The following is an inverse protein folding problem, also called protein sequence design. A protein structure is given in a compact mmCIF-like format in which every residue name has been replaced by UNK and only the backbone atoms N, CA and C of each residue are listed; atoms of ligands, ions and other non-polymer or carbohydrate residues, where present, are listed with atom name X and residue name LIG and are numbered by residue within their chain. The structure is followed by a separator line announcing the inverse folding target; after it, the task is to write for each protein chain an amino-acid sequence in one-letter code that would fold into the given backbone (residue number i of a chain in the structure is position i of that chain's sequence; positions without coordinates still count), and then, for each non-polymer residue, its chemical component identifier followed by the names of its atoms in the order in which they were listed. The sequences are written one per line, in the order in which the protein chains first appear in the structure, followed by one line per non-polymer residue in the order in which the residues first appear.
data_IF_626284794275
#
_entry.id   IF_626284794275
#
_cell.length_a   1.000
_cell.length_b   1.000
_cell.length_c   1.000
_cell.angle_alpha   90.00
_cell.angle_beta   90.00
_cell.angle_gamma   90.00
#
_symmetry.space_group_name_H-M   'P 1'
#
loop_
_entity.id
_entity.type
_entity.pdbx_description
1 polymer ?
#
# COMPACT_ATOMS: atom_id res chain seq x y z
N UNK A 1 -10.64 14.55 15.63
CA UNK A 1 -11.00 15.66 14.45
C UNK A 1 -9.82 14.97 13.78
N UNK A 2 -9.06 13.68 12.84
CA UNK A 2 -8.28 13.79 12.35
C UNK A 2 -7.91 14.39 11.21
N UNK A 3 -6.78 15.10 11.06
CA UNK A 3 -6.16 16.38 10.19
C UNK A 3 -5.76 15.54 8.96
N UNK A 4 -7.44 15.14 7.81
CA UNK A 4 -6.79 14.19 6.32
C UNK A 4 -5.95 16.08 5.78
N UNK A 5 -4.85 16.35 5.69
CA UNK A 5 -4.07 16.90 4.94
C UNK A 5 -4.08 16.63 3.39
N UNK A 6 -5.21 17.18 3.05
CA UNK A 6 -4.53 17.35 1.14
C UNK A 6 -3.54 17.94 0.95
N UNK A 7 -2.57 17.89 1.32
CA UNK A 7 -0.87 18.70 0.81
C UNK A 7 -0.78 18.49 -0.32
N UNK A 8 -1.00 19.30 -1.58
CA UNK A 8 -0.06 19.50 -2.96
C UNK A 8 1.40 19.36 -2.28
N UNK A 9 1.84 17.72 -1.90
CA UNK A 9 2.94 17.61 -1.89
C UNK A 9 4.05 17.90 -3.31
N UNK A 10 5.15 18.28 -3.20
CA UNK A 10 5.78 18.84 -3.83
C UNK A 10 6.94 17.44 -4.02
N UNK A 11 6.44 16.36 -4.48
CA UNK A 11 6.92 15.18 -4.82
C UNK A 11 8.20 15.51 -5.81
N UNK A 12 9.67 14.91 -5.88
CA UNK A 12 10.15 14.47 -6.63
C UNK A 12 9.85 14.18 -7.81
N UNK A 13 10.87 14.21 -8.75
CA UNK A 13 10.32 13.20 -10.23
C UNK A 13 10.12 12.22 -9.95
N UNK A 14 9.86 10.91 -9.25
CA UNK A 14 9.73 9.78 -8.24
C UNK A 14 7.92 9.53 -8.78
N UNK A 15 7.16 10.29 -8.38
CA UNK A 15 6.23 10.18 -8.66
C UNK A 15 4.80 10.70 -9.66
N UNK A 16 5.22 10.04 -11.12
CA UNK A 16 4.28 10.14 -11.87
C UNK A 16 3.17 9.80 -11.46
N UNK A 17 2.13 10.65 -11.71
CA UNK A 17 0.63 9.98 -11.40
C UNK A 17 0.00 9.65 -12.38
N UNK A 18 -0.23 8.42 -12.48
CA UNK A 18 -1.10 8.19 -14.03
C UNK A 18 -2.83 8.81 -13.89
N UNK A 19 -3.17 9.03 -15.15
CA UNK A 19 -4.36 9.55 -15.31
C UNK A 19 -5.68 8.91 -14.68
N UNK A 20 -5.96 9.85 -13.47
CA UNK A 20 -7.42 9.73 -12.91
C UNK A 20 -6.50 9.24 -11.65
N UNK A 21 -5.58 9.00 -10.77
CA UNK A 21 -4.97 8.77 -9.71
C UNK A 21 -4.95 10.14 -9.09
N UNK A 22 -5.56 10.31 -7.58
CA UNK A 22 -5.43 10.77 -6.50
C UNK A 22 -4.30 11.27 -5.80
N UNK A 23 -3.12 11.74 -5.69
CA UNK A 23 -2.24 11.63 -4.37
C UNK A 23 -2.77 11.68 -2.88
N UNK A 24 -2.91 11.35 -1.89
CA UNK A 24 -2.65 11.46 -0.81
C UNK A 24 -2.20 11.08 -0.20
N UNK A 25 -1.69 11.58 1.61
CA UNK A 25 -0.59 11.05 2.60
C UNK A 25 -1.32 11.33 3.77
N UNK A 26 -1.09 10.48 4.29
CA UNK A 26 -1.44 10.43 6.11
C UNK A 26 -0.68 9.78 6.48
N UNK A 27 -0.61 9.90 8.50
CA UNK A 27 0.12 9.46 9.33
C UNK A 27 -0.81 8.52 9.71
N UNK A 28 -0.29 6.92 10.13
CA UNK A 28 -1.43 6.02 10.75
C UNK A 28 -0.24 5.13 11.65
N UNK A 29 -1.27 4.08 12.49
CA UNK A 29 -0.25 3.00 12.76
C UNK A 29 -0.97 1.98 12.00
N UNK A 30 -0.17 1.46 11.25
CA UNK A 30 0.15 0.26 10.38
C UNK A 30 0.34 -0.78 10.89
N UNK A 31 -0.54 -1.78 10.94
CA UNK A 31 0.62 -3.30 11.47
C UNK A 31 1.83 -3.08 13.00
N UNK A 32 1.14 -2.48 13.85
CA UNK A 32 1.70 -1.78 15.09
C UNK A 32 3.18 -0.44 14.37
N UNK A 33 2.95 -0.05 14.07
CA UNK A 33 4.07 0.83 13.36
C UNK A 33 3.48 1.80 12.55
N UNK A 34 3.56 3.24 13.72
CA UNK A 34 3.44 4.43 13.25
C UNK A 34 4.68 5.12 11.62
N UNK A 35 3.72 5.13 10.64
CA UNK A 35 3.94 5.95 9.53
C UNK A 35 3.55 6.76 8.88
N UNK A 36 4.16 7.52 8.02
CA UNK A 36 3.57 8.39 6.97
C UNK A 36 3.23 7.81 5.50
N UNK A 37 2.46 7.25 5.15
CA UNK A 37 2.06 6.82 3.99
C UNK A 37 1.67 7.63 2.45
N UNK A 38 2.18 8.57 2.00
CA UNK A 38 1.94 8.64 1.03
C UNK A 38 1.90 7.43 -0.52
N UNK A 39 0.67 7.85 -0.98
CA UNK A 39 -0.21 6.62 -2.06
C UNK A 39 -1.09 7.41 -3.20
N UNK A 40 -1.19 6.81 -4.06
CA UNK A 40 -1.92 7.27 -5.08
C UNK A 40 -3.27 6.42 -5.09
N UNK A 41 -4.56 7.10 -5.34
CA UNK A 41 -5.62 6.67 -5.24
C UNK A 41 -6.36 5.94 -6.65
N UNK A 42 -6.23 4.92 -6.98
CA UNK A 42 -6.98 4.11 -8.29
C UNK A 42 -8.58 4.92 -8.55
N UNK A 43 -9.00 5.80 -9.00
CA UNK A 43 -10.17 6.67 -8.99
C UNK A 43 -10.91 5.62 -9.60
N UNK A 44 -10.72 4.72 -10.22
CA UNK A 44 -11.37 3.93 -11.27
C UNK A 44 -12.26 2.77 -9.92
N UNK A 45 -11.18 2.38 -9.72
CA UNK A 45 -11.24 1.32 -8.23
C UNK A 45 -12.24 1.93 -7.30
N UNK A 46 -11.98 2.60 -6.53
CA UNK A 46 -12.68 3.65 -6.06
C UNK A 46 -13.78 4.05 -6.38
N UNK A 47 -14.14 4.31 -7.47
CA UNK A 47 -16.02 4.98 -7.89
C UNK A 47 -16.39 3.79 -8.43
N UNK A 48 -15.77 2.60 -8.43
CA UNK A 48 -16.55 0.92 -8.50
C UNK A 48 -16.88 0.96 -7.01
N UNK A 49 -15.62 0.83 -6.24
CA UNK A 49 -16.27 0.36 -4.83
C UNK A 49 -17.28 0.76 -3.77
N UNK A 50 -17.58 2.28 -4.15
CA UNK A 50 -18.78 3.15 -3.85
C UNK A 50 -19.39 2.88 -4.45
N UNK A 51 -20.01 2.41 -5.62
CA UNK A 51 -21.11 2.47 -6.33
C UNK A 51 -21.60 1.32 -5.78
N UNK A 52 -21.34 0.01 -5.07
CA UNK A 52 -21.60 -1.09 -5.51
C UNK A 52 -21.41 -1.49 -3.66
N UNK A 53 -20.67 -0.16 -2.62
CA UNK A 53 -20.61 -0.80 -1.53
C UNK A 53 -19.79 -1.60 -0.74
N UNK A 54 -18.54 -2.19 -1.75
CA UNK A 54 -17.51 -2.96 -1.39
C UNK A 54 -16.37 -2.17 -0.66
N UNK A 55 -16.33 -2.60 0.26
CA UNK A 55 -15.00 -2.44 1.86
C UNK A 55 -13.86 -2.90 1.54
N UNK A 56 -13.08 -2.27 2.13
CA UNK A 56 -11.24 -2.95 2.10
C UNK A 56 -11.35 -4.61 2.65
N UNK A 57 -10.92 -5.33 1.88
CA UNK A 57 -10.67 -6.65 1.88
C UNK A 57 -9.66 -6.33 2.76
N UNK A 58 -10.10 -7.38 4.32
CA UNK A 58 -8.54 -7.51 5.17
C UNK A 58 -8.07 -9.17 5.43
N UNK A 59 -8.55 -10.23 4.33
CA UNK A 59 -8.27 -11.62 4.78
C UNK A 59 -7.18 -11.78 3.75
N UNK A 60 -5.87 -11.62 4.29
CA UNK A 60 -4.67 -12.07 2.89
C UNK A 60 -4.92 -13.36 2.34
N UNK A 61 -5.58 -14.15 2.46
CA UNK A 61 -6.48 -15.36 2.20
C UNK A 61 -7.02 -15.17 1.03
N UNK A 62 -7.97 -14.37 0.84
CA UNK A 62 -8.84 -14.09 -0.34
C UNK A 62 -8.06 -13.10 -0.89
N UNK A 63 -7.03 -11.91 -0.47
CA UNK A 63 -6.12 -11.56 -1.58
C UNK A 63 -5.49 -12.43 -2.30
N UNK A 64 -4.39 -13.48 -1.65
CA UNK A 64 -3.95 -14.57 -2.15
C UNK A 64 -4.92 -15.18 -3.70
N UNK A 65 -6.01 -15.54 -3.18
CA UNK A 65 -6.84 -16.05 -3.82
C UNK A 65 -7.35 -15.10 -5.15
N UNK A 66 -7.90 -13.78 -4.84
CA UNK A 66 -8.35 -12.74 -5.76
C UNK A 66 -6.94 -12.59 -6.97
N UNK A 67 -5.23 -13.16 -6.56
CA UNK A 67 -4.49 -12.78 -7.16
C UNK A 67 -4.63 -13.73 -8.10
N UNK A 68 -4.75 -14.73 -7.38
CA UNK A 68 -4.45 -15.77 -8.93
C UNK A 68 -5.57 -15.76 -10.11
N UNK A 69 -6.73 -15.45 -9.65
CA UNK A 69 -7.79 -15.22 -10.73
C UNK A 69 -7.91 -14.04 -11.82
N UNK A 70 -8.04 -14.27 -12.57
CA UNK A 70 -8.08 -13.04 -13.94
C UNK A 70 -9.30 -11.80 -13.99
N UNK A 71 -9.32 -10.93 -14.50
CA UNK A 71 -10.08 -9.68 -14.42
C UNK A 71 -11.06 -10.48 -15.32
N UNK A 72 -10.92 -10.60 -16.70
CA UNK A 72 -12.02 -11.19 -17.61
C UNK A 72 -12.49 -12.15 -17.70
N UNK A 73 -11.77 -13.02 -17.46
CA UNK A 73 -12.38 -14.43 -17.88
C UNK A 73 -12.59 -15.34 -16.58
N UNK A 74 -13.58 -16.11 -16.49
CA UNK A 74 -13.52 -17.01 -15.49
C UNK A 74 -12.42 -18.33 -15.86
N UNK A 75 -12.31 -18.35 -14.73
CA UNK A 75 -10.94 -18.88 -14.55
C UNK A 75 -11.07 -20.84 -13.05
N UNK A 76 -10.23 -22.05 -13.25
CA UNK A 76 -10.72 -22.60 -12.74
C UNK A 76 -10.19 -22.33 -11.16
N UNK A 77 -10.80 -22.08 -9.72
CA UNK A 77 -10.09 -21.67 -8.52
C UNK A 77 -9.33 -22.73 -8.07
N UNK A 78 -8.17 -22.56 -7.62
CA UNK A 78 -7.35 -23.53 -7.10
C UNK A 78 -7.62 -24.07 -6.21
N UNK A 79 -7.76 -25.78 -5.96
CA UNK A 79 -8.45 -25.97 -4.79
C UNK A 79 -8.58 -25.76 -3.29
N UNK A 80 -6.89 -25.34 -2.71
CA UNK A 80 -7.12 -24.84 -1.39
C UNK A 80 -7.62 -23.30 -1.13
N UNK A 81 -8.51 -22.54 -2.22
CA UNK A 81 -9.22 -21.44 -2.09
C UNK A 81 -10.54 -21.58 -2.71
N UNK A 82 -11.48 -22.80 -2.84
CA UNK A 82 -12.62 -23.11 -2.98
C UNK A 82 -13.85 -22.51 -1.83
N UNK A 83 -13.02 -23.10 -1.00
CA UNK A 83 -13.89 -22.46 0.42
C UNK A 83 -13.87 -20.94 0.32
N UNK A 84 -12.68 -20.35 0.11
CA UNK A 84 -12.61 -18.96 0.26
C UNK A 84 -13.24 -18.02 -0.83
N UNK A 85 -13.54 -18.42 -2.03
CA UNK A 85 -14.32 -18.22 -2.89
C UNK A 85 -15.45 -18.09 -2.55
N UNK A 86 -16.18 -19.29 -2.69
CA UNK A 86 -17.07 -19.54 -1.91
C UNK A 86 -18.19 -17.93 -0.91
N UNK A 87 -17.18 -18.37 0.41
CA UNK A 87 -17.25 -17.38 1.36
C UNK A 87 -17.34 -15.80 1.21
N UNK A 88 -16.24 -15.42 0.04
CA UNK A 88 -16.05 -14.06 -0.64
C UNK A 88 -17.47 -13.70 -1.43
N UNK A 89 -17.61 -14.82 -2.18
CA UNK A 89 -19.09 -14.07 -3.03
C UNK A 89 -20.28 -14.67 -2.17
N UNK A 90 -20.61 -15.22 -1.32
CA UNK A 90 -21.74 -15.05 -0.25
C UNK A 90 -22.16 -14.04 0.54
N UNK A 91 -20.70 -13.17 1.09
CA UNK A 91 -20.80 -12.11 1.81
C UNK A 91 -20.38 -10.40 1.02
N UNK A 92 -19.80 -10.83 -0.43
CA UNK A 92 -19.59 -9.47 -1.28
C UNK A 92 -19.40 -9.91 -2.43
N UNK A 93 -20.67 -10.39 -3.24
CA UNK A 93 -21.03 -10.65 -4.52
C UNK A 93 -19.89 -9.37 -5.48
N UNK A 94 -19.54 -7.98 -4.82
CA UNK A 94 -19.03 -7.80 -5.81
C UNK A 94 -17.81 -7.72 -6.38
N UNK A 95 -17.23 -8.48 -5.66
CA UNK A 95 -15.81 -8.45 -5.12
C UNK A 95 -14.83 -9.67 -6.03
N UNK A 96 -15.90 -10.45 -6.84
CA UNK A 96 -15.35 -12.08 -7.04
C UNK A 96 -17.03 -12.38 -7.91
N UNK A 97 -16.76 -12.83 -8.96
CA UNK A 97 -17.76 -13.70 -9.99
C UNK A 97 -17.68 -15.42 -9.80
N UNK A 98 -18.56 -15.89 -9.38
CA UNK A 98 -18.54 -17.48 -9.09
C UNK A 98 -18.87 -18.25 -10.35
N UNK A 99 -18.76 -19.33 -10.67
CA UNK A 99 -19.92 -20.17 -10.96
C UNK A 99 -19.55 -21.70 -11.14
N UNK A 100 -20.36 -22.84 -10.30
CA UNK A 100 -19.73 -24.15 -10.31
C UNK A 100 -20.37 -24.53 -11.06
N UNK A 101 -19.54 -25.32 -11.90
CA UNK A 101 -20.10 -26.70 -13.19
C UNK A 101 -20.94 -27.51 -12.44
N UNK A 102 -21.68 -28.60 -13.22
CA UNK A 102 -22.29 -29.71 -12.75
C UNK A 102 -21.45 -31.20 -11.62
N UNK A 103 -20.12 -31.15 -12.08
CA UNK A 103 -19.17 -31.57 -11.84
C UNK A 103 -18.38 -31.46 -10.71
N UNK A 104 -19.01 -30.04 -10.30
CA UNK A 104 -18.46 -29.74 -8.87
C UNK A 104 -16.94 -28.47 -8.94
N UNK A 105 -16.73 -28.78 -10.16
CA UNK A 105 -15.95 -28.09 -10.55
C UNK A 105 -15.82 -26.14 -10.40
N UNK A 106 -15.04 -25.58 -9.62
CA UNK A 106 -15.50 -23.59 -9.07
C UNK A 106 -14.44 -23.03 -10.07
N UNK A 107 -15.09 -22.29 -10.80
CA UNK A 107 -14.66 -21.43 -11.26
C UNK A 107 -14.97 -20.00 -11.00
N UNK A 108 -14.04 -18.94 -11.18
CA UNK A 108 -14.04 -17.29 -10.82
C UNK A 108 -13.21 -16.83 -11.92
N UNK A 109 -13.48 -15.38 -11.91
CA UNK A 109 -12.86 -14.27 -12.08
C UNK A 109 -13.11 -13.01 -10.91
N UNK A 110 -12.21 -12.55 -10.79
CA UNK A 110 -12.00 -10.97 -9.83
C UNK A 110 -12.83 -10.08 -10.21
N UNK A 111 -13.65 -9.49 -9.65
CA UNK A 111 -13.86 -7.82 -10.08
C UNK A 111 -13.43 -6.66 -9.62
N UNK A 112 -12.43 -6.61 -8.28
CA UNK A 112 -11.87 -5.81 -7.60
C UNK A 112 -10.12 -5.76 -8.25
N UNK A 113 -10.00 -4.38 -7.91
CA UNK A 113 -8.21 -4.06 -8.23
C UNK A 113 -7.82 -3.50 -6.80
N UNK A 114 -6.34 -3.36 -7.34
CA UNK A 114 -5.95 -2.51 -6.04
C UNK A 114 -6.56 -1.31 -6.17
N UNK A 115 -6.29 -1.11 -4.53
CA UNK A 115 -7.19 0.20 -4.57
C UNK A 115 -6.34 1.23 -4.54
N UNK A 116 -4.91 1.33 -4.27
CA UNK A 116 -4.41 2.13 -3.98
C UNK A 116 -2.89 1.53 -4.28
N UNK A 117 -1.70 2.80 -4.95
CA UNK A 117 -0.76 2.53 -5.38
C UNK A 117 0.80 3.17 -4.43
N UNK A 118 1.53 2.58 -3.42
CA UNK A 118 2.19 3.08 -2.58
C UNK A 118 3.20 4.38 -2.90
N UNK A 119 3.11 4.84 -2.44
CA UNK A 119 4.48 6.23 -3.57
C UNK A 119 5.58 6.17 -2.96
N UNK A 120 5.24 6.15 -1.28
CA UNK A 120 6.44 6.70 -0.20
C UNK A 120 5.96 5.93 1.26
N UNK A 121 6.86 5.30 1.53
CA UNK A 121 6.88 5.04 3.73
C UNK A 121 7.75 5.86 4.12
N UNK A 122 7.33 6.42 5.04
CA UNK A 122 8.33 7.96 5.68
C UNK A 122 8.26 7.02 7.23
N UNK A 123 9.22 7.05 7.77
CA UNK A 123 9.42 6.40 8.92
C UNK A 123 10.36 7.70 9.86
N UNK A 124 9.68 8.70 10.85
CA UNK A 124 10.11 9.53 11.10
C UNK A 124 10.60 8.90 12.93
N UNK A 125 11.99 9.36 13.42
CA UNK A 125 12.55 8.97 14.28
C UNK A 125 13.48 9.90 14.59
N UNK A 126 14.21 9.71 15.46
CA UNK A 126 15.49 10.70 16.90
C UNK A 126 16.29 9.69 16.80
N UNK A 127 16.42 8.65 16.22
CA UNK A 127 17.45 7.98 16.77
C UNK A 127 17.63 6.39 15.04
N UNK A 128 18.70 6.59 14.52
CA UNK A 128 19.08 6.16 13.94
C UNK A 128 19.16 4.49 13.53
N UNK A 129 19.69 3.53 14.79
CA UNK A 129 19.41 2.09 14.43
C UNK A 129 17.69 1.72 14.80
N UNK A 130 16.79 2.65 15.13
CA UNK A 130 15.60 2.24 15.43
C UNK A 130 14.37 2.45 13.85
N UNK A 131 15.42 3.23 13.21
CA UNK A 131 14.90 4.41 11.90
C UNK A 131 15.33 3.27 10.79
N UNK A 132 16.25 2.38 10.99
CA UNK A 132 16.64 1.71 10.13
C UNK A 132 16.00 0.56 10.52
N UNK A 133 15.73 -0.32 11.65
CA UNK A 133 15.14 -1.40 11.80
C UNK A 133 13.58 -1.41 11.58
N UNK A 134 12.97 -0.31 11.93
CA UNK A 134 11.63 0.14 11.19
C UNK A 134 11.56 0.39 9.69
N UNK A 135 12.48 0.81 8.93
CA UNK A 135 12.48 0.97 7.44
C UNK A 135 12.66 -0.52 6.67
N UNK A 136 13.53 -1.39 7.35
CA UNK A 136 13.58 -2.44 7.51
C UNK A 136 11.97 -3.95 6.95
N UNK A 137 11.64 -3.20 7.89
CA UNK A 137 9.73 -3.73 8.19
C UNK A 137 9.09 -3.72 6.93
N UNK A 138 9.37 -2.56 5.97
CA UNK A 138 8.59 -2.20 4.91
C UNK A 138 9.11 -2.78 3.75
N UNK A 139 10.49 -3.42 4.13
CA UNK A 139 11.18 -3.33 2.66
C UNK A 139 10.15 -4.68 1.85
N UNK A 140 10.14 -4.20 0.31
CA UNK A 140 8.65 -5.06 -0.11
C UNK A 140 7.24 -4.27 -0.19
N UNK A 141 6.83 -3.57 0.29
CA UNK A 141 5.57 -2.54 0.56
C UNK A 141 5.76 -1.33 -0.33
N UNK A 142 7.10 -0.58 -0.62
CA UNK A 142 7.36 0.01 -1.57
C UNK A 142 8.48 0.81 -1.24
N UNK A 143 8.78 1.89 -2.01
CA UNK A 143 10.19 3.14 -1.57
C UNK A 143 9.73 3.71 -0.28
N UNK A 144 11.12 3.27 0.62
CA UNK A 144 11.11 4.02 2.15
C UNK A 144 11.64 4.98 2.41
N UNK A 145 11.53 5.86 2.90
CA UNK A 145 12.04 7.15 3.23
C UNK A 145 12.36 7.31 4.76
N UNK A 146 14.00 7.63 5.74
CA UNK A 146 14.10 7.94 7.03
C UNK A 146 14.20 9.36 6.84
N UNK A 147 13.20 10.39 7.67
CA UNK A 147 12.87 11.42 8.71
C UNK A 147 13.67 11.12 9.51
N UNK A 148 14.54 12.04 9.78
CA UNK A 148 15.39 12.40 11.22
C UNK A 148 15.13 13.64 12.24
N UNK A 149 14.55 14.11 13.00
CA UNK A 149 14.18 15.01 13.63
C UNK A 149 15.02 15.62 13.97
N UNK A 150 16.33 15.19 14.56
CA UNK A 150 17.45 16.12 14.93
C UNK A 150 18.85 16.25 14.41
N UNK A 151 18.71 15.43 13.12
CA UNK A 151 20.42 15.26 12.54
C UNK A 151 20.57 13.29 13.36
N UNK A 152 21.83 13.43 12.54
CA UNK A 152 22.31 12.15 12.39
C UNK A 152 23.36 12.14 13.29
N UNK A 153 24.32 12.10 14.46
CA UNK A 153 25.98 11.80 15.11
C UNK A 153 27.00 11.74 13.54
N UNK A 154 26.37 10.78 12.48
CA UNK A 154 27.58 10.80 11.51
C UNK A 154 26.81 10.41 10.34
N UNK A 155 26.66 11.47 10.01
CA UNK A 155 25.66 11.89 8.21
C UNK A 155 26.24 10.98 7.44
N UNK A 156 27.37 10.89 7.54
CA UNK A 156 28.26 10.20 6.31
C UNK A 156 28.11 8.81 6.22
N UNK A 157 28.13 8.15 7.38
CA UNK A 157 27.90 6.54 7.73
C UNK A 157 26.17 6.20 7.62
N UNK A 158 25.17 7.07 7.74
CA UNK A 158 23.91 7.27 7.97
C UNK A 158 23.61 7.06 6.42
N UNK A 159 24.46 8.18 5.60
CA UNK A 159 23.78 7.99 4.28
C UNK A 159 24.43 7.23 3.16
N UNK A 160 25.86 6.40 3.66
CA UNK A 160 26.01 5.44 2.87
C UNK A 160 25.31 4.27 3.55
N UNK A 161 25.02 3.74 4.69
CA UNK A 161 23.81 2.76 5.34
C UNK A 161 22.36 2.82 4.14
N UNK A 162 21.89 4.17 4.24
CA UNK A 162 20.42 3.96 4.00
C UNK A 162 20.78 3.82 2.29
N UNK A 163 21.91 4.27 1.46
CA UNK A 163 21.90 4.27 0.24
C UNK A 163 22.12 3.02 -0.16
N UNK A 164 22.81 1.86 0.78
CA UNK A 164 23.24 0.63 0.59
C UNK A 164 21.81 -0.40 0.66
N UNK A 165 20.88 0.24 1.28
CA UNK A 165 19.50 -0.70 1.31
C UNK A 165 18.45 0.18 0.59
N UNK A 166 19.21 1.57 -0.65
CA UNK A 166 17.72 2.08 -1.27
C UNK A 166 17.01 2.44 -0.18
N UNK A 167 16.82 2.96 0.90
CA UNK A 167 16.42 3.84 1.89
C UNK A 167 16.30 5.41 1.56
N UNK A 168 15.68 6.38 1.59
CA UNK A 168 15.73 7.97 1.14
C UNK A 168 16.38 8.04 2.77
N UNK A 169 16.88 9.33 2.90
CA UNK A 169 17.55 9.83 3.96
C UNK A 169 16.64 11.28 4.03
N UNK A 170 15.92 12.02 5.06
CA UNK A 170 15.98 13.22 5.10
C UNK A 170 15.95 13.69 6.24
N UNK A 171 16.79 15.18 6.61
CA UNK A 171 17.21 14.75 7.98
C UNK A 171 16.24 16.85 8.28
N UNK A 172 15.18 16.48 9.14
CA UNK A 172 14.57 17.84 9.80
C UNK A 172 15.59 18.27 10.89
N UNK A 173 15.52 19.68 10.74
CA UNK A 173 16.49 20.23 11.86
C UNK A 173 15.31 22.22 11.61
N UNK A 174 15.57 22.72 12.49
CA UNK A 174 15.36 24.13 13.16
C UNK A 174 15.35 25.32 11.91
N UNK A 175 16.24 24.78 10.78
CA UNK A 175 16.36 25.41 9.57
C UNK A 175 15.21 24.77 8.24
N UNK A 176 15.11 23.82 8.62
CA UNK A 176 13.74 23.48 7.40
C UNK A 176 13.80 21.44 6.93
N UNK A 177 13.84 21.07 6.40
CA UNK A 177 14.13 19.68 5.56
C UNK A 177 15.04 19.78 5.02
N UNK A 178 16.29 19.04 4.89
CA UNK A 178 16.95 18.55 3.92
C UNK A 178 17.27 17.09 3.63
N UNK A 179 16.91 16.63 2.21
CA UNK A 179 17.35 15.21 1.38
C UNK A 179 18.38 15.52 1.04
N UNK A 180 18.78 13.96 1.98
CA UNK A 180 20.58 13.64 1.92
C UNK A 180 20.72 12.90 1.05
N UNK A 181 19.73 11.61 0.95
CA UNK A 181 19.49 10.77 -0.47
C UNK A 181 18.24 10.71 -0.76
N UNK A 182 17.83 10.37 -1.98
CA UNK A 182 16.15 9.75 -2.30
C UNK A 182 16.73 8.53 -2.53
N UNK A 183 15.24 8.04 -1.88
CA UNK A 183 14.68 6.57 -2.01
C UNK A 183 15.18 5.97 -3.25
N UNK A 184 15.49 4.83 -3.21
CA UNK A 184 15.64 4.05 -4.56
C UNK A 184 13.93 4.05 -5.26
N UNK A 185 14.38 3.45 -6.56
CA UNK A 185 12.53 3.05 -6.81
C UNK A 185 12.66 1.74 -6.33
N UNK A 186 11.46 1.83 -6.20
CA UNK A 186 10.79 0.30 -6.38
C UNK A 186 10.24 -0.20 -7.12
N UNK A 187 11.06 -1.50 -7.65
CA UNK A 187 10.62 -2.81 -8.86
C UNK A 187 10.86 -3.76 -8.13
N UNK A 188 9.59 -4.26 -7.43
CA UNK A 188 9.55 -5.75 -6.99
C UNK A 188 9.72 -6.41 -7.86
N UNK A 189 10.06 -7.53 -7.81
CA UNK A 189 9.69 -8.51 -9.05
C UNK A 189 8.61 -9.51 -8.77
N UNK A 190 7.71 -8.99 -7.93
CA UNK A 190 6.52 -10.20 -7.75
C UNK A 190 5.36 -9.27 -6.79
N UNK A 191 4.00 -8.75 -7.30
CA UNK A 191 3.11 -8.31 -5.97
C UNK A 191 2.54 -9.63 -5.74
N UNK A 192 2.31 -8.84 -4.41
CA UNK A 192 1.82 -10.49 -3.33
C UNK A 192 0.70 -10.24 -2.69
N UNK A 193 0.10 -11.11 -2.00
CA UNK A 193 -1.38 -10.58 -1.23
C UNK A 193 -0.93 -9.75 0.21
N UNK A 194 0.17 -10.17 0.83
CA UNK A 194 0.65 -9.20 1.90
C UNK A 194 0.93 -7.51 1.65
N UNK A 195 1.14 -7.48 -0.12
CA UNK A 195 1.44 -5.86 -0.39
C UNK A 195 0.22 -5.28 -0.92
N UNK A 196 -0.89 -6.26 -1.11
CA UNK A 196 -2.47 -6.04 -1.55
C UNK A 196 -2.95 -5.77 -0.14
N UNK A 197 -2.80 -6.44 0.72
CA UNK A 197 -3.44 -6.24 2.45
C UNK A 197 -2.88 -4.96 2.59
N UNK A 198 -1.60 -4.65 2.97
CA UNK A 198 -1.54 -3.44 2.55
C UNK A 198 -2.06 -2.44 2.13
N UNK A 199 -2.44 -2.11 0.75
CA UNK A 199 -2.85 -0.92 0.08
C UNK A 199 -4.18 -0.85 0.41
N UNK A 200 -4.89 -2.30 0.76
CA UNK A 200 -6.33 -2.27 1.62
C UNK A 200 -6.57 -1.23 2.92
N UNK A 201 -5.15 -1.52 3.73
CA UNK A 201 -5.15 -1.28 5.09
C UNK A 201 -5.18 0.49 4.80
N UNK A 202 -4.76 1.27 3.66
CA UNK A 202 -4.35 2.13 3.40
C UNK A 202 -5.44 3.20 2.74
N UNK A 203 -6.02 2.15 2.26
CA UNK A 203 -7.15 2.35 1.11
C UNK A 203 -8.65 2.96 2.55
N UNK A 204 -8.47 1.72 3.50
CA UNK A 204 -9.66 1.81 3.92
C UNK A 204 -9.38 2.99 5.36
N UNK A 205 -8.38 3.51 5.30
CA UNK A 205 -7.95 4.88 6.03
C UNK A 205 -8.56 6.28 5.12
N UNK A 206 -7.95 6.13 4.23
CA UNK A 206 -8.36 6.85 3.31
C UNK A 206 -10.06 7.18 3.12
N UNK A 207 -10.83 5.91 2.99
CA UNK A 207 -12.42 5.80 2.92
C UNK A 207 -12.81 6.40 4.36
N UNK A 208 -12.08 6.36 5.27
CA UNK A 208 -12.95 6.47 6.97
C UNK A 208 -12.40 8.16 7.12
N UNK A 209 -11.22 9.04 6.28
CA UNK A 209 -11.14 9.82 6.53
C UNK A 209 -12.00 10.86 5.54
N UNK A 210 -12.32 10.51 4.53
CA UNK A 210 -13.40 11.39 3.37
C UNK A 210 -14.47 11.33 4.12
N UNK A 211 -14.92 10.48 4.99
CA UNK A 211 -16.12 10.03 5.56
C UNK A 211 -16.50 10.71 6.86
N UNK A 212 -15.91 11.54 8.08
CA UNK A 212 -15.30 11.98 8.55
C UNK A 212 -15.95 13.43 8.61
#
# INVERSE_FOLDING_TARGET
MKDVHLEAVALGDAAKLLPGEMLCRHTADVFGSRITVTYAVNAEEHARREKVGTAAIEDERALAMLLALPTDDLAPVPPRFVDVAIDLASHSASTVDIFADPDGDVWACRRVDVPVRVVEIEIASSRWPLAMQAAHRWNGYGPRKIVMARGVSDELAASIEASHYGIGLTIEDGSGARVIIDADTFNPRRFTAARWLFAETVYRQFVDAVRS
#
